data_IF_975805454662
#
_entry.id   IF_975805454662
#
_cell.length_a   1.000
_cell.length_b   1.000
_cell.length_c   1.000
_cell.angle_alpha   90.00
_cell.angle_beta   90.00
_cell.angle_gamma   90.00
#
_symmetry.space_group_name_H-M   'P 1'
#
loop_
_entity.id
_entity.type
_entity.pdbx_description
1 polymer ?
#
# COMPACT_ATOMS: atom_id res chain seq x y z
N UNK A 1 8.04 -7.25 10.82
CA UNK A 1 9.30 -7.94 10.17
C UNK A 1 9.36 -7.80 8.46
N UNK A 2 10.47 -6.93 8.20
CA UNK A 2 10.36 -7.08 6.82
C UNK A 2 10.43 -8.39 5.85
N UNK A 3 10.11 -8.91 4.35
CA UNK A 3 9.91 -9.87 3.94
C UNK A 3 11.71 -10.48 3.47
N UNK A 4 12.08 -11.79 3.61
CA UNK A 4 13.42 -11.95 3.32
C UNK A 4 13.25 -11.94 1.13
N UNK A 5 14.73 -11.17 0.64
CA UNK A 5 14.18 -10.94 -0.73
C UNK A 5 14.46 -12.23 -1.45
N UNK A 6 13.60 -12.42 -2.40
CA UNK A 6 13.91 -13.17 -3.19
C UNK A 6 12.09 -14.24 -3.36
N UNK A 7 11.42 -13.71 -2.45
CA UNK A 7 10.55 -14.33 -1.98
C UNK A 7 9.00 -14.39 -2.96
N UNK A 8 9.03 -12.89 -3.81
CA UNK A 8 7.95 -12.57 -4.78
C UNK A 8 8.22 -13.10 -5.91
N UNK A 9 7.43 -14.23 -6.73
CA UNK A 9 7.19 -14.54 -7.62
C UNK A 9 7.66 -13.70 -9.03
N UNK A 10 7.67 -12.38 -8.78
CA UNK A 10 8.04 -11.67 -9.66
C UNK A 10 7.07 -11.53 -11.46
N UNK A 11 6.43 -12.42 -11.21
CA UNK A 11 5.03 -12.55 -12.50
C UNK A 11 3.52 -11.78 -12.00
N UNK A 12 4.18 -10.91 -11.30
CA UNK A 12 2.89 -10.15 -10.47
C UNK A 12 1.51 -10.89 -9.69
N UNK A 13 2.13 -11.96 -8.69
CA UNK A 13 0.97 -12.38 -7.99
C UNK A 13 0.56 -11.65 -6.94
N UNK A 14 -0.48 -12.02 -6.31
CA UNK A 14 -1.42 -11.36 -5.10
C UNK A 14 -0.69 -11.55 -4.22
N UNK A 15 0.00 -13.06 -3.92
CA UNK A 15 0.67 -13.60 -2.47
C UNK A 15 2.35 -12.75 -2.98
N UNK A 16 2.73 -11.43 -3.18
CA UNK A 16 3.53 -10.95 -3.40
C UNK A 16 3.98 -10.57 -1.94
N UNK A 17 5.06 -11.55 -1.27
CA UNK A 17 5.28 -10.76 -0.19
C UNK A 17 5.36 -9.15 -0.03
N UNK A 18 6.16 -8.60 -0.49
CA UNK A 18 6.07 -7.24 -0.50
C UNK A 18 5.09 -6.45 -0.41
N UNK A 19 4.08 -7.26 -1.50
CA UNK A 19 2.35 -6.17 -1.70
C UNK A 19 2.19 -6.96 0.01
N UNK A 20 2.06 -7.77 0.01
CA UNK A 20 1.47 -7.87 1.38
C UNK A 20 1.78 -7.22 3.01
N UNK A 21 3.49 -6.88 2.69
CA UNK A 21 3.56 -6.25 3.90
C UNK A 21 3.41 -4.33 3.53
N UNK A 22 3.68 -4.21 2.46
CA UNK A 22 3.22 -2.96 2.07
C UNK A 22 1.85 -2.53 2.21
N UNK A 23 0.57 -3.84 2.32
CA UNK A 23 -0.69 -3.16 2.39
C UNK A 23 -0.39 -3.20 4.14
N UNK A 24 -0.08 -4.00 5.25
CA UNK A 24 0.16 -3.99 6.18
C UNK A 24 0.73 -2.39 6.92
N UNK A 25 1.82 -1.82 6.03
CA UNK A 25 2.48 -0.47 6.27
C UNK A 25 1.35 0.51 6.15
N UNK A 26 0.28 -0.29 4.93
CA UNK A 26 -0.85 0.88 4.83
C UNK A 26 -1.86 1.19 5.81
N UNK A 27 -2.10 0.21 6.28
CA UNK A 27 -2.86 0.18 7.96
C UNK A 27 -2.09 0.68 9.01
N UNK A 28 -1.11 0.40 9.57
CA UNK A 28 -0.30 1.15 10.27
C UNK A 28 0.19 2.48 10.30
N UNK A 29 -0.12 3.06 9.20
CA UNK A 29 0.34 4.31 8.72
C UNK A 29 -0.96 5.09 8.52
N UNK A 30 -1.96 4.81 8.21
CA UNK A 30 -3.16 5.48 8.15
C UNK A 30 -3.75 6.01 9.45
N UNK A 31 -3.44 5.07 10.69
CA UNK A 31 -3.67 5.50 11.78
C UNK A 31 -3.16 6.70 12.36
N UNK A 32 -1.73 6.84 11.75
CA UNK A 32 -1.00 7.50 12.30
C UNK A 32 -0.40 9.13 11.75
N UNK A 33 -0.92 8.86 9.95
CA UNK A 33 -0.18 9.94 9.10
C UNK A 33 -1.58 9.96 8.15
N UNK A 34 -3.10 10.11 8.37
CA UNK A 34 -4.01 9.27 7.32
C UNK A 34 -3.99 10.22 6.39
N UNK A 35 -3.26 11.47 6.24
CA UNK A 35 -3.18 12.39 4.90
C UNK A 35 -1.82 12.24 4.02
N UNK A 36 -0.69 11.58 5.13
CA UNK A 36 1.05 11.12 3.76
C UNK A 36 0.78 9.46 3.83
N UNK A 37 0.48 9.12 4.09
CA UNK A 37 0.51 7.68 4.13
C UNK A 37 1.13 6.65 3.40
N UNK A 38 0.73 6.85 2.04
CA UNK A 38 1.38 6.18 0.56
C UNK A 38 2.77 6.87 0.24
N UNK A 39 2.77 8.46 1.37
CA UNK A 39 4.18 8.91 0.57
C UNK A 39 5.52 7.70 1.76
N UNK A 40 4.87 7.79 3.10
CA UNK A 40 5.80 7.03 4.10
C UNK A 40 6.14 5.62 4.07
N UNK A 41 4.80 4.88 3.31
CA UNK A 41 5.28 3.43 2.77
C UNK A 41 6.11 3.28 1.62
N UNK A 42 6.09 4.50 0.30
CA UNK A 42 7.18 4.52 -1.01
C UNK A 42 8.32 4.51 -0.11
N UNK A 43 8.36 5.54 0.95
CA UNK A 43 10.17 5.48 1.50
C UNK A 43 10.19 4.53 2.24
N UNK A 44 9.63 3.79 3.04
CA UNK A 44 9.52 2.52 3.56
C UNK A 44 10.47 1.25 3.22
N UNK A 45 9.96 1.75 1.97
CA UNK A 45 10.09 -0.22 1.03
C UNK A 45 10.72 0.23 -0.51
N UNK A 46 11.05 1.41 -0.57
CA UNK A 46 11.45 1.83 -1.90
C UNK A 46 12.90 1.21 -2.19
N UNK A 47 13.16 1.48 -1.40
CA UNK A 47 15.07 1.20 -1.74
C UNK A 47 14.99 -0.30 -1.32
N UNK A 48 14.46 -0.76 -0.65
CA UNK A 48 14.34 -2.15 0.45
C UNK A 48 14.08 -3.34 -0.91
N UNK A 49 12.98 -2.76 -2.05
CA UNK A 49 12.87 -3.90 -3.37
C UNK A 49 13.71 -3.60 -4.17
N UNK A 50 14.69 -4.80 -4.52
CA UNK A 50 15.64 -4.32 -5.54
C UNK A 50 15.56 -4.80 -7.02
N UNK A 51 14.16 -5.62 -7.04
CA UNK A 51 13.55 -5.99 -8.30
C UNK A 51 13.18 -4.69 -8.77
N UNK A 52 13.18 -4.24 -10.32
CA UNK A 52 12.58 -2.75 -10.37
C UNK A 52 11.20 -3.03 -11.00
N UNK A 53 11.04 -4.63 -11.44
CA UNK A 53 9.90 -4.62 -11.67
C UNK A 53 8.85 -5.30 -10.56
N UNK A 54 9.52 -5.64 -9.58
CA UNK A 54 8.46 -6.00 -8.28
C UNK A 54 8.11 -4.65 -7.58
N UNK A 55 9.40 -4.04 -7.61
CA UNK A 55 9.19 -2.45 -7.21
C UNK A 55 7.94 -1.72 -7.58
N UNK A 56 7.82 -1.37 -9.39
CA UNK A 56 6.90 -1.29 -10.05
C UNK A 56 5.69 -1.47 -9.72
N UNK A 57 5.32 -2.44 -9.84
CA UNK A 57 4.11 -3.74 -9.06
C UNK A 57 3.01 -3.27 -7.97
N UNK A 58 4.64 -3.20 -7.21
CA UNK A 58 4.14 -2.88 -5.68
C UNK A 58 3.80 -1.97 -5.67
N UNK A 59 4.48 -0.72 -6.08
CA UNK A 59 3.84 0.97 -6.03
C UNK A 59 2.69 1.12 -6.83
N UNK A 60 2.60 0.25 -7.41
CA UNK A 60 0.95 0.46 -8.91
C UNK A 60 0.03 0.05 -7.81
N UNK A 61 0.00 -1.13 -7.59
CA UNK A 61 -1.08 -2.08 -6.58
C UNK A 61 -1.08 -0.97 -5.23
N UNK A 62 -0.30 -0.56 -4.24
CA UNK A 62 -0.50 0.50 -3.36
C UNK A 62 -0.87 1.33 -3.78
N UNK A 63 -0.51 2.33 -4.81
CA UNK A 63 -1.47 3.39 -5.11
C UNK A 63 -2.72 3.25 -5.22
N UNK A 64 -3.39 2.08 -6.32
CA UNK A 64 -4.83 1.60 -6.40
C UNK A 64 -5.36 1.38 -5.07
N UNK A 65 -4.42 0.71 -4.02
CA UNK A 65 -5.18 0.52 -2.97
C UNK A 65 -5.70 1.58 -1.85
N UNK A 66 -4.68 3.01 -2.19
CA UNK A 66 -4.44 4.12 -1.46
C UNK A 66 -6.07 4.63 -1.91
N UNK A 67 -6.22 4.77 -3.62
CA UNK A 67 -7.37 5.42 -4.39
C UNK A 67 -8.48 4.71 -3.67
N UNK A 68 -8.55 3.64 -3.88
CA UNK A 68 -9.76 2.72 -3.48
C UNK A 68 -10.28 3.18 -1.81
N UNK A 69 -9.42 3.18 -1.25
CA UNK A 69 -9.65 3.84 0.39
C UNK A 69 -10.36 5.07 0.21
N UNK A 70 -9.65 6.20 -0.08
CA UNK A 70 -10.37 7.24 -0.58
C UNK A 70 -11.27 7.46 -0.95
N UNK A 71 -12.10 6.54 -1.84
CA UNK A 71 -13.35 7.13 -2.87
C UNK A 71 -14.26 6.09 -1.61
N UNK A 72 -13.95 5.24 -1.16
CA UNK A 72 -14.52 4.44 -0.23
C UNK A 72 -15.20 5.53 0.96
N UNK A 73 -14.13 6.22 1.73
CA UNK A 73 -14.26 7.32 2.65
C UNK A 73 -15.16 8.17 1.76
N UNK A 74 -15.03 8.83 0.86
CA UNK A 74 -15.95 9.73 0.36
C UNK A 74 -16.79 9.27 0.57
N UNK A 75 -17.36 8.37 -0.48
CA UNK A 75 -18.57 7.53 -0.50
C UNK A 75 -19.39 7.89 1.19
N UNK A 76 -18.82 7.15 1.86
CA UNK A 76 -18.73 7.05 3.80
C UNK A 76 -19.47 8.71 4.27
N UNK A 77 -18.56 9.53 3.89
CA UNK A 77 -18.40 11.20 4.21
C UNK A 77 -20.22 11.64 3.57
N UNK A 78 -20.44 11.36 2.49
CA UNK A 78 -21.67 11.81 1.48
C UNK A 78 -22.93 10.71 2.44
N UNK A 79 -22.26 9.56 2.98
CA UNK A 79 -23.95 9.16 3.87
C UNK A 79 -24.31 9.61 5.08
N UNK A 80 -23.55 10.01 5.67
CA UNK A 80 -23.71 10.59 7.17
C UNK A 80 -24.72 11.55 6.97
N UNK A 81 -26.31 11.29 7.11
CA UNK A 81 -26.87 12.94 7.28
C UNK A 81 -26.82 13.17 8.74
N UNK A 82 -27.01 14.26 8.41
CA UNK A 82 -26.61 15.59 9.51
C UNK A 82 -28.16 15.15 10.30
N UNK A 83 -28.17 14.87 12.21
CA UNK A 83 -29.29 14.97 12.77
C UNK A 83 -29.03 16.16 13.41
#
# INVERSE_FOLDING_TARGET
>A
MQPEPGLCCQEGCESCVWLVYATELLDFYRQKYPTDTLNRVKEEIGDKIESPSVREYVMMELAMADKRFRDMMSVKKKKKPED
#
